data_IF_207080181199
#
_entry.id   IF_207080181199
#
_cell.length_a   1.000
_cell.length_b   1.000
_cell.length_c   1.000
_cell.angle_alpha   90.00
_cell.angle_beta   90.00
_cell.angle_gamma   90.00
#
_symmetry.space_group_name_H-M   'P 1'
#
loop_
_entity.id
_entity.type
_entity.pdbx_description
1 polymer ?
#
# COMPACT_ATOMS: atom_id res chain seq x y z
N UNK A 1 8.15 18.03 -6.06
CA UNK A 1 9.14 16.77 -6.56
C UNK A 1 8.85 15.56 -6.15
N UNK A 2 8.45 14.51 -6.27
CA UNK A 2 8.27 13.43 -5.48
C UNK A 2 9.59 12.29 -5.89
N UNK A 3 10.65 12.51 -4.77
CA UNK A 3 11.90 12.18 -4.73
C UNK A 3 11.41 10.30 -4.72
N UNK A 4 11.54 9.40 -5.83
CA UNK A 4 11.40 7.81 -6.25
C UNK A 4 12.58 7.13 -5.39
N UNK A 5 12.48 6.93 -4.47
CA UNK A 5 13.15 5.77 -3.72
C UNK A 5 12.72 4.56 -4.24
N UNK A 6 14.03 3.84 -4.98
CA UNK A 6 14.55 2.42 -5.59
C UNK A 6 15.45 1.86 -4.58
N UNK A 7 14.38 0.52 -4.19
CA UNK A 7 15.22 -0.58 -3.22
C UNK A 7 16.21 -1.34 -4.33
N UNK A 8 16.90 -1.76 -4.31
CA UNK A 8 17.60 -3.00 -5.16
C UNK A 8 17.64 -4.58 -3.71
N UNK A 9 16.97 -5.15 -4.63
CA UNK A 9 16.78 -6.78 -3.95
C UNK A 9 17.79 -7.40 -3.99
N UNK A 10 18.84 -7.67 -2.99
CA UNK A 10 19.73 -8.28 -3.34
C UNK A 10 19.73 -9.83 -2.70
N UNK A 11 19.82 -11.11 -3.71
CA UNK A 11 19.81 -12.27 -3.37
C UNK A 11 18.66 -13.11 -4.09
N UNK A 12 17.56 -11.94 -4.41
CA UNK A 12 16.10 -13.05 -5.11
C UNK A 12 16.36 -13.82 -6.19
N UNK A 13 17.73 -13.67 -6.91
CA UNK A 13 18.00 -14.61 -8.37
C UNK A 13 17.51 -16.09 -8.31
N UNK A 14 17.88 -16.84 -7.54
CA UNK A 14 16.86 -18.40 -7.26
C UNK A 14 15.32 -18.11 -7.54
N UNK A 15 14.90 -16.96 -6.43
CA UNK A 15 13.43 -17.07 -6.18
C UNK A 15 13.12 -16.74 -7.60
N UNK A 16 13.78 -15.56 -8.65
CA UNK A 16 12.72 -15.49 -9.43
C UNK A 16 13.20 -16.28 -10.14
N UNK A 17 14.03 -17.26 -10.58
CA UNK A 17 14.33 -18.49 -11.22
C UNK A 17 13.58 -19.66 -11.17
N UNK A 18 12.94 -19.59 -10.09
CA UNK A 18 11.87 -21.05 -9.42
C UNK A 18 10.10 -20.35 -9.80
N UNK A 19 10.47 -18.59 -9.71
CA UNK A 19 9.08 -17.94 -10.48
C UNK A 19 9.02 -18.23 -11.67
N UNK A 20 9.95 -17.89 -12.71
CA UNK A 20 9.58 -18.66 -14.10
C UNK A 20 9.77 -20.06 -14.77
N UNK A 21 9.71 -20.94 -13.76
CA UNK A 21 9.17 -21.75 -14.22
C UNK A 21 7.59 -22.39 -13.85
N UNK A 22 7.19 -21.29 -13.38
CA UNK A 22 5.69 -21.33 -12.86
C UNK A 22 4.74 -20.76 -14.00
N UNK A 23 3.50 -21.71 -14.25
CA UNK A 23 2.53 -21.04 -15.20
C UNK A 23 1.98 -19.58 -14.84
N UNK A 24 1.76 -18.41 -15.99
CA UNK A 24 2.07 -16.71 -15.90
C UNK A 24 0.65 -16.65 -14.57
N UNK A 25 -0.47 -17.28 -14.55
CA UNK A 25 -1.51 -17.21 -13.82
C UNK A 25 -0.58 -17.36 -12.40
N UNK A 26 0.07 -18.43 -11.88
CA UNK A 26 0.45 -18.61 -10.51
C UNK A 26 1.53 -17.64 -10.43
N UNK A 27 2.58 -17.55 -11.40
CA UNK A 27 2.94 -16.33 -10.75
C UNK A 27 2.24 -14.56 -10.65
N UNK A 28 1.46 -14.52 -11.35
CA UNK A 28 0.68 -12.92 -11.13
C UNK A 28 0.23 -13.14 -9.76
N UNK A 29 -0.65 -14.92 -9.21
CA UNK A 29 -1.54 -14.41 -8.19
C UNK A 29 -0.40 -15.15 -6.32
N UNK A 30 0.69 -15.20 -6.62
CA UNK A 30 1.81 -15.09 -6.04
C UNK A 30 2.44 -13.62 -6.06
N UNK A 31 2.88 -13.26 -6.57
CA UNK A 31 2.77 -11.94 -6.87
C UNK A 31 2.15 -10.66 -6.11
N UNK A 32 0.57 -11.04 -6.35
CA UNK A 32 -0.10 -10.31 -5.90
C UNK A 32 -0.43 -10.28 -4.33
N UNK A 33 -0.35 -11.88 -4.00
CA UNK A 33 -0.45 -11.74 -2.83
C UNK A 33 0.87 -11.58 -1.51
N UNK A 34 2.47 -11.64 -2.42
CA UNK A 34 3.37 -11.43 -1.65
C UNK A 34 3.50 -9.83 -1.20
N UNK A 35 2.99 -8.97 -2.50
CA UNK A 35 2.98 -7.67 -2.43
C UNK A 35 2.06 -7.18 -1.50
N UNK A 36 0.71 -7.96 -1.48
CA UNK A 36 -0.44 -7.54 -1.05
C UNK A 36 0.10 -7.31 0.85
N UNK A 37 1.02 -8.66 1.01
CA UNK A 37 0.96 -8.89 2.66
C UNK A 37 2.57 -8.15 3.00
N UNK A 38 3.44 -8.05 2.00
CA UNK A 38 4.65 -6.64 2.17
C UNK A 38 3.91 -5.34 2.57
N UNK A 39 3.45 -4.57 1.62
CA UNK A 39 2.57 -3.37 1.89
C UNK A 39 1.68 -3.35 3.27
N UNK A 40 0.86 -4.29 3.30
CA UNK A 40 0.41 -4.24 5.25
C UNK A 40 0.88 -3.73 5.55
N UNK A 41 2.41 -4.07 5.62
CA UNK A 41 3.02 -3.37 6.96
C UNK A 41 3.27 -1.44 7.09
N UNK A 42 3.66 -1.20 5.79
CA UNK A 42 2.61 0.19 5.69
C UNK A 42 1.41 0.56 6.03
N UNK A 43 0.44 -0.08 5.69
CA UNK A 43 -0.64 -0.05 5.66
C UNK A 43 -1.00 0.21 7.40
N UNK A 44 -0.34 -0.54 8.02
CA UNK A 44 -0.83 -1.03 10.26
C UNK A 44 -0.33 0.23 10.58
N UNK A 45 0.94 0.50 10.00
CA UNK A 45 1.94 1.66 10.42
C UNK A 45 0.88 3.04 10.19
N UNK A 46 0.74 3.15 9.07
CA UNK A 46 -0.13 4.39 8.79
C UNK A 46 -1.35 4.26 9.71
N UNK A 47 -2.36 3.45 9.75
CA UNK A 47 -2.91 3.57 10.57
C UNK A 47 -2.78 3.53 12.23
N UNK A 48 -1.54 2.91 12.58
CA UNK A 48 -1.26 4.01 13.93
C UNK A 48 -1.09 5.00 14.26
N UNK A 49 -0.41 5.60 12.94
CA UNK A 49 0.05 7.20 13.22
C UNK A 49 -1.36 7.93 13.01
N UNK A 50 -2.00 7.64 12.14
CA UNK A 50 -3.60 8.29 11.74
C UNK A 50 -4.41 8.12 13.46
N UNK A 51 -4.33 7.16 13.62
CA UNK A 51 -5.29 6.82 14.93
C UNK A 51 -4.52 7.82 16.27
N UNK A 52 -2.94 7.97 15.90
CA UNK A 52 -2.68 8.97 17.07
C UNK A 52 -3.11 10.37 16.72
N UNK A 53 -3.13 10.78 15.28
CA UNK A 53 -3.76 11.95 14.97
C UNK A 53 -5.36 12.16 15.00
N UNK A 54 -6.26 10.75 15.40
CA UNK A 54 -7.38 11.24 15.35
C UNK A 54 -8.01 12.09 16.44
N UNK A 55 -9.40 12.71 15.86
CA UNK A 55 -10.01 13.63 17.07
C UNK A 55 -11.10 13.13 17.93
N UNK A 56 -11.02 13.18 18.33
CA UNK A 56 -12.29 12.02 19.21
C UNK A 56 -13.51 12.38 19.04
N UNK A 57 -13.82 13.96 18.73
CA UNK A 57 -15.04 14.76 18.83
C UNK A 57 -15.54 14.53 17.32
N UNK A 58 -15.12 14.08 16.07
CA UNK A 58 -14.84 14.19 15.03
C UNK A 58 -15.48 12.43 14.36
N UNK A 59 -16.95 12.34 13.99
CA UNK A 59 -16.99 11.16 13.56
C UNK A 59 -16.25 10.42 12.13
N UNK A 60 -15.45 11.22 11.62
CA UNK A 60 -14.35 10.65 10.74
C UNK A 60 -13.43 9.89 11.12
N UNK A 61 -12.94 8.83 10.65
CA UNK A 61 -11.50 8.10 11.13
C UNK A 61 -11.08 7.73 9.83
N UNK A 62 -10.22 8.88 9.76
CA UNK A 62 -8.54 8.52 8.90
C UNK A 62 -8.02 6.93 8.89
N UNK A 63 -7.96 6.88 10.21
CA UNK A 63 -7.17 5.19 10.39
C UNK A 63 -8.27 4.06 9.74
N UNK A 64 -9.49 4.22 9.96
CA UNK A 64 -10.29 3.23 9.46
C UNK A 64 -10.54 2.91 8.22
N UNK A 65 -10.04 4.41 6.92
CA UNK A 65 -10.26 4.40 5.36
C UNK A 65 -8.63 4.21 5.01
N UNK A 66 -7.75 3.64 5.48
CA UNK A 66 -6.52 3.60 5.35
C UNK A 66 -6.30 1.92 4.81
N UNK A 67 -6.59 1.28 3.65
CA UNK A 67 -5.97 0.64 2.79
C UNK A 67 -4.92 0.37 2.16
N UNK A 68 -4.74 -1.03 1.87
CA UNK A 68 -4.17 -1.54 0.70
C UNK A 68 -4.43 -1.83 -0.78
N UNK A 69 -4.30 -1.39 -2.10
CA UNK A 69 -4.91 -1.44 -3.48
C UNK A 69 -3.75 -2.00 -4.19
N UNK A 70 -4.24 -2.57 -5.11
CA UNK A 70 -3.27 -3.14 -6.59
C UNK A 70 -3.93 -1.68 -7.53
N UNK A 71 -2.66 -0.99 -7.96
CA UNK A 71 -3.16 0.22 -9.14
C UNK A 71 -3.15 -0.24 -10.24
N UNK A 72 -4.15 -0.71 -10.12
CA UNK A 72 -4.56 -2.04 -11.63
C UNK A 72 -4.20 -1.13 -13.03
N UNK A 73 -4.57 0.18 -13.32
CA UNK A 73 -3.61 0.62 -14.41
C UNK A 73 -2.39 0.96 -14.43
N UNK A 74 -1.57 0.96 -13.43
CA UNK A 74 -0.09 0.95 -13.19
C UNK A 74 0.55 -0.64 -13.65
N UNK A 75 -0.46 -1.37 -12.94
CA UNK A 75 0.13 -2.98 -12.93
C UNK A 75 0.16 -2.76 -14.73
N UNK A 76 -1.12 -3.25 -15.02
CA UNK A 76 -1.04 -3.14 -16.57
C UNK A 76 -0.03 -2.12 -17.40
N UNK A 77 0.44 -0.97 -17.43
CA UNK A 77 1.55 -0.70 -17.96
C UNK A 77 2.63 -1.21 -17.42
N UNK A 78 2.97 -2.03 -16.70
CA UNK A 78 4.29 -1.97 -16.00
C UNK A 78 4.39 -3.84 -15.86
N UNK A 79 3.35 -4.13 -16.76
CA UNK A 79 3.64 -5.75 -17.01
C UNK A 79 3.84 -6.47 -16.10
N UNK A 80 3.29 -6.12 -14.77
CA UNK A 80 3.55 -6.67 -13.05
C UNK A 80 2.54 -6.65 -12.30
N UNK A 81 3.10 -6.29 -11.11
CA UNK A 81 1.64 -5.92 -9.41
C UNK A 81 2.19 -4.98 -9.44
N UNK A 82 1.17 -3.56 -8.91
CA UNK A 82 1.82 -2.34 -8.64
C UNK A 82 0.72 -2.68 -7.27
N UNK A 83 1.45 -2.48 -6.17
CA UNK A 83 0.43 -2.36 -5.34
C UNK A 83 0.87 -0.78 -4.09
N UNK A 84 -0.27 -0.14 -3.85
CA UNK A 84 -0.27 1.08 -3.15
C UNK A 84 -1.45 1.00 -1.74
N UNK A 85 -1.00 1.77 -0.80
CA UNK A 85 -1.53 2.35 0.31
C UNK A 85 -2.17 3.83 0.22
N UNK A 86 -3.26 3.71 0.68
CA UNK A 86 -4.10 4.95 -0.11
C UNK A 86 -5.28 4.54 1.29
N UNK A 87 -5.64 5.82 1.05
CA UNK A 87 -7.18 6.43 1.98
C UNK A 87 -8.21 6.15 0.82
N UNK A 88 -9.31 5.25 1.32
CA UNK A 88 -10.54 5.39 0.77
C UNK A 88 -10.86 6.40 0.43
N UNK A 89 -11.89 6.90 -1.03
CA UNK A 89 -12.15 8.09 -0.84
C UNK A 89 -11.87 9.34 -1.48
N UNK A 90 -10.11 8.54 -1.48
CA UNK A 90 -9.04 9.66 -2.49
C UNK A 90 -8.43 10.96 -1.41
N UNK A 91 -7.86 11.94 -1.82
CA UNK A 91 -7.47 13.01 -1.51
C UNK A 91 -8.94 13.84 -2.19
N UNK A 92 -9.94 14.24 -2.98
CA UNK A 92 -10.67 15.02 -3.40
C UNK A 92 -12.02 14.31 -4.12
N UNK A 93 -12.68 15.42 -4.37
CA UNK A 93 -13.66 15.59 -5.02
C UNK A 93 -14.39 16.15 -6.22
N UNK A 94 -15.15 15.42 -7.32
CA UNK A 94 -15.18 16.43 -8.10
C UNK A 94 -16.55 16.20 -8.36
N UNK A 95 -17.65 16.83 -9.49
CA UNK A 95 -18.76 16.13 -9.79
C UNK A 95 -19.53 14.48 -9.92
N UNK A 96 -18.00 13.70 -10.30
CA UNK A 96 -18.13 12.53 -10.57
C UNK A 96 -17.75 11.69 -9.46
N UNK A 97 -17.20 12.25 -8.38
CA UNK A 97 -16.73 11.73 -7.19
C UNK A 97 -18.13 10.98 -6.29
N UNK A 98 -17.93 9.57 -6.28
CA UNK A 98 -18.83 9.15 -5.03
C UNK A 98 -18.76 9.30 -4.01
N UNK A 99 -20.16 9.54 -3.13
CA UNK A 99 -20.48 9.66 -1.82
C UNK A 99 -19.12 8.92 -1.01
N UNK A 100 -18.59 10.07 -0.27
CA UNK A 100 -17.31 9.21 0.82
C UNK A 100 -17.61 8.65 2.26
N UNK A 101 -19.21 9.45 2.29
CA UNK A 101 -19.75 8.99 4.19
C UNK A 101 -19.96 7.70 3.78
N UNK A 102 -20.12 7.02 2.73
CA UNK A 102 -20.57 5.20 3.33
C UNK A 102 -19.14 4.54 3.93
N UNK A 103 -18.09 5.28 3.52
CA UNK A 103 -16.67 4.46 3.95
C UNK A 103 -16.90 4.20 5.42
N UNK A 104 -15.93 3.13 6.20
CA UNK A 104 -16.03 2.92 7.73
C UNK A 104 -15.42 3.89 8.17
N UNK A 105 -14.83 4.69 7.74
CA UNK A 105 -14.47 6.02 8.47
C UNK A 105 -14.87 7.15 8.04
N UNK A 106 -15.99 7.04 7.36
CA UNK A 106 -16.86 8.48 6.99
C UNK A 106 -16.02 9.04 6.08
N UNK A 107 -16.38 10.44 5.71
CA UNK A 107 -15.38 11.22 4.59
C UNK A 107 -14.32 11.73 5.00
N UNK A 108 -13.28 10.97 5.03
CA UNK A 108 -12.01 11.90 5.95
C UNK A 108 -11.00 12.36 4.49
N UNK A 109 -11.96 13.23 3.19
CA UNK A 109 -10.76 13.71 2.23
C UNK A 109 -9.84 14.75 2.64
N UNK A 110 -10.20 15.40 3.68
CA UNK A 110 -9.22 16.06 4.47
C UNK A 110 -7.87 15.50 5.19
N UNK A 111 -7.75 14.03 4.99
CA UNK A 111 -6.38 13.90 5.49
C UNK A 111 -5.48 14.31 4.68
N UNK A 112 -5.33 15.03 3.44
CA UNK A 112 -4.11 15.50 2.49
C UNK A 112 -4.00 17.06 3.35
N UNK A 113 -4.62 17.53 3.58
CA UNK A 113 -4.17 18.91 4.63
C UNK A 113 -3.53 18.41 5.59
N UNK A 114 -3.57 17.17 6.06
CA UNK A 114 -2.80 17.16 7.96
C UNK A 114 -1.81 16.55 7.05
N UNK A 115 -1.83 15.92 6.13
CA UNK A 115 -0.45 14.88 5.66
C UNK A 115 0.61 16.21 5.03
N UNK A 116 -0.39 17.02 4.12
CA UNK A 116 0.89 17.96 3.39
C UNK A 116 1.26 19.35 4.18
N UNK A 117 -0.51 20.12 5.09
CA UNK A 117 -0.15 21.09 5.70
C UNK A 117 -1.36 22.44 4.67
N UNK A 118 -1.08 23.24 5.49
CA UNK A 118 -1.87 24.21 4.43
C UNK A 118 -1.34 25.55 4.94
N UNK A 119 -1.59 26.71 4.38
CA UNK A 119 -0.65 28.07 4.72
C UNK A 119 -1.35 28.17 6.16
N UNK A 120 -2.40 27.71 7.01
CA UNK A 120 -2.24 27.82 8.31
C UNK A 120 -2.21 26.52 9.43
N UNK A 121 -1.90 25.34 8.56
CA UNK A 121 -1.83 24.64 9.75
C UNK A 121 -0.34 23.93 8.88
N UNK A 122 0.76 23.84 9.88
CA UNK A 122 1.79 22.97 9.26
C UNK A 122 1.09 21.03 9.61
N UNK A 123 2.14 20.89 8.70
CA UNK A 123 1.91 19.34 8.27
C UNK A 123 2.21 18.36 9.29
N UNK A 124 1.28 17.56 9.28
CA UNK A 124 1.25 16.30 10.46
C UNK A 124 1.35 14.97 9.64
N UNK A 125 2.59 14.58 9.13
CA UNK A 125 2.49 14.00 8.19
C UNK A 125 2.48 11.83 8.56
N UNK A 126 1.87 11.25 8.16
CA UNK A 126 1.07 10.19 8.85
C UNK A 126 1.86 8.62 7.80
N UNK A 127 1.79 9.03 6.34
CA UNK A 127 1.56 8.27 5.20
C UNK A 127 2.72 8.44 4.87
N UNK A 128 3.64 9.45 5.06
CA UNK A 128 4.98 9.40 4.32
C UNK A 128 5.96 8.89 5.22
N UNK A 129 5.95 9.16 6.19
CA UNK A 129 7.00 8.11 7.36
C UNK A 129 6.47 6.89 7.34
N UNK A 130 5.35 6.13 7.47
CA UNK A 130 5.06 5.18 7.11
C UNK A 130 5.66 3.99 6.08
N UNK A 131 5.61 5.28 5.05
CA UNK A 131 6.79 4.42 3.82
C UNK A 131 8.09 4.25 3.95
N UNK A 132 8.44 5.45 4.35
CA UNK A 132 10.31 5.85 4.29
C UNK A 132 10.62 4.89 5.44
N UNK A 133 10.09 4.80 6.50
CA UNK A 133 11.22 4.10 7.71
C UNK A 133 10.63 2.59 7.59
N UNK A 134 9.35 1.66 6.47
CA UNK A 134 9.74 0.35 6.32
C UNK A 134 9.90 0.13 5.51
N UNK A 135 10.42 0.92 4.49
CA UNK A 135 11.11 0.50 3.25
C UNK A 135 12.02 -1.44 3.18
N UNK A 136 13.05 -1.57 4.46
CA UNK A 136 13.18 -2.63 4.51
C UNK A 136 12.53 -3.55 4.99
N UNK A 137 11.61 -3.40 6.18
CA UNK A 137 10.52 -4.48 6.89
C UNK A 137 9.79 -5.14 5.26
N UNK A 138 9.46 -3.96 4.30
CA UNK A 138 8.47 -4.20 2.96
C UNK A 138 9.39 -5.22 2.55
N UNK A 139 10.40 -4.72 2.02
CA UNK A 139 11.71 -5.45 1.24
C UNK A 139 11.61 -6.99 1.43
N UNK A 140 12.20 -7.74 3.25
CA UNK A 140 12.22 -8.70 3.21
C UNK A 140 10.68 -9.00 3.25
N UNK A 141 9.96 -8.78 3.85
CA UNK A 141 8.88 -9.75 3.90
C UNK A 141 7.99 -9.33 2.36
N UNK A 142 8.33 -9.25 1.67
CA UNK A 142 7.75 -9.23 0.52
C UNK A 142 9.19 -10.57 -0.53
N UNK A 143 10.34 -10.96 -0.44
CA UNK A 143 10.93 -11.45 -0.41
C UNK A 143 10.81 -13.13 0.27
N UNK A 144 10.40 -13.13 1.33
CA UNK A 144 9.82 -14.58 2.01
C UNK A 144 8.64 -14.54 1.66
N UNK A 145 7.54 -13.43 1.84
CA UNK A 145 6.66 -14.26 1.35
C UNK A 145 6.11 -14.57 -0.45
N UNK A 146 7.01 -14.06 -1.00
CA UNK A 146 7.23 -14.31 -2.23
C UNK A 146 7.90 -16.07 -2.68
N UNK A 147 9.12 -16.18 -2.09
CA UNK A 147 9.25 -17.70 -1.75
C UNK A 147 8.17 -18.71 -0.99
N UNK A 148 7.53 -18.52 -0.45
CA UNK A 148 6.83 -19.34 0.25
C UNK A 148 5.59 -19.17 -0.90
N UNK A 149 5.10 -18.34 -1.53
CA UNK A 149 4.04 -18.53 -2.61
C UNK A 149 4.07 -19.54 -4.02
N UNK A 150 6.08 -19.25 -4.07
CA UNK A 150 6.28 -19.83 -5.09
C UNK A 150 6.42 -21.64 -4.43
N UNK A 151 7.00 -21.85 -3.52
CA UNK A 151 7.05 -23.13 -2.81
C UNK A 151 5.30 -23.56 -2.58
N UNK A 152 4.79 -23.00 -2.45
CA UNK A 152 3.51 -23.63 -2.13
C UNK A 152 2.49 -23.87 -3.43
N UNK A 153 3.40 -22.87 -4.28
CA UNK A 153 2.85 -22.99 -6.28
C UNK A 153 3.30 -24.81 -6.52
N UNK A 154 4.58 -24.98 -6.31
CA UNK A 154 5.04 -25.63 -6.99
C UNK A 154 4.88 -27.04 -6.15
N UNK A 155 4.19 -27.16 -5.19
CA UNK A 155 3.91 -28.25 -4.29
C UNK A 155 2.10 -28.50 -4.27
N UNK A 156 1.40 -27.80 -5.40
CA UNK A 156 -0.09 -27.90 -5.67
C UNK A 156 0.30 -27.96 -6.93
N UNK A 157 0.99 -28.50 -7.83
CA UNK A 157 1.20 -29.15 -9.40
C UNK A 157 1.90 -30.39 -9.45
#
# INVERSE_FOLDING_TARGET
>A
MASSISAQLQGVASTIDKMRSLAPRLQKKGLRRAAREAMNIIRDDAKARAKALDDPDTKEKIWRNVITQEATKQSRREGGVVMRVGIRGGAGSNQHSKDASGNPGGDTRHWRYIEFGTQFTPPAPFMRPAFSQNVNAVTERFVASLGREIDAALRGN
#
